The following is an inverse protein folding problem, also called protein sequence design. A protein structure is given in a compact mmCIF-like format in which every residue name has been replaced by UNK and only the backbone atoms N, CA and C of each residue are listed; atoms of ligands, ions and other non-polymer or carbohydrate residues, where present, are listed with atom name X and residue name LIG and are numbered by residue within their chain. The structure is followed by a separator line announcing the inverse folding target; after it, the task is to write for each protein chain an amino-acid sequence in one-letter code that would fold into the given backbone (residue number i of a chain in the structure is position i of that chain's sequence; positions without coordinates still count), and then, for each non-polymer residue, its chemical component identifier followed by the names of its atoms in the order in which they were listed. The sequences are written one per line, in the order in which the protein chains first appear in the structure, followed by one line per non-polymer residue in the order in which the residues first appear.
data_IF_318977289070
#
_entry.id   IF_318977289070
#
_cell.length_a   1.000
_cell.length_b   1.000
_cell.length_c   1.000
_cell.angle_alpha   90.00
_cell.angle_beta   90.00
_cell.angle_gamma   90.00
#
_symmetry.space_group_name_H-M   'P 1'
#
loop_
_entity.id
_entity.type
_entity.pdbx_description
1 polymer ?
#
# COMPACT_ATOMS: atom_id res chain seq x y z
N UNK A 1 8.93 -5.74 -21.17
CA UNK A 1 8.19 -4.15 -22.01
C UNK A 1 7.29 -4.18 -20.33
N UNK A 2 6.81 -2.72 -19.65
CA UNK A 2 6.01 -2.86 -19.03
C UNK A 2 4.58 -2.46 -19.70
N UNK A 3 3.55 -2.91 -19.66
CA UNK A 3 2.10 -2.94 -20.42
C UNK A 3 1.85 -1.50 -19.74
N UNK A 4 1.60 -1.00 -20.85
CA UNK A 4 0.64 0.52 -20.87
C UNK A 4 -0.66 0.17 -20.67
N UNK A 5 -1.47 -0.63 -20.03
CA UNK A 5 -2.61 -1.10 -19.94
C UNK A 5 -4.05 -1.53 -21.07
N UNK A 6 -2.74 -1.57 -21.92
CA UNK A 6 -3.54 -1.43 -23.57
C UNK A 6 -4.51 -3.17 -23.58
N UNK A 7 -4.23 -3.89 -22.86
CA UNK A 7 -5.03 -5.49 -22.89
C UNK A 7 -5.82 -5.60 -22.10
N UNK A 8 -6.10 -4.28 -20.90
CA UNK A 8 -6.75 -4.68 -19.76
C UNK A 8 -8.14 -4.33 -20.81
N UNK A 9 -9.07 -5.37 -20.48
CA UNK A 9 -10.41 -4.80 -20.61
C UNK A 9 -11.38 -3.70 -19.98
N UNK A 10 -11.24 -2.74 -20.50
CA UNK A 10 -12.65 -1.34 -19.74
C UNK A 10 -13.66 -2.05 -19.35
N UNK A 11 -14.07 -1.26 -18.05
CA UNK A 11 -15.57 -0.67 -17.46
C UNK A 11 -15.54 -2.68 -16.99
N UNK A 12 -14.27 -3.20 -16.86
CA UNK A 12 -14.02 -4.53 -15.65
C UNK A 12 -14.25 -4.17 -14.13
N UNK A 13 -14.69 -5.35 -12.96
CA UNK A 13 -14.51 -4.65 -12.24
C UNK A 13 -13.32 -5.51 -11.96
N UNK A 14 -12.26 -5.08 -11.24
CA UNK A 14 -10.96 -5.78 -10.47
C UNK A 14 -11.01 -5.64 -9.00
N UNK A 15 -10.39 -6.66 -8.42
CA UNK A 15 -9.91 -6.09 -7.36
C UNK A 15 -8.35 -5.79 -7.88
N UNK A 16 -8.11 -4.69 -6.57
CA UNK A 16 -6.28 -3.97 -7.01
C UNK A 16 -5.80 -4.03 -5.71
N UNK A 17 -4.94 -4.09 -5.18
CA UNK A 17 -3.93 -3.98 -4.48
C UNK A 17 -2.96 -2.97 -4.30
N UNK A 18 -2.78 -1.82 -3.42
CA UNK A 18 -1.97 -0.93 -3.58
C UNK A 18 -1.86 -0.09 -2.57
N UNK A 19 -0.77 1.03 -3.07
CA UNK A 19 -0.45 2.14 -1.80
C UNK A 19 -1.33 3.12 -2.44
N UNK A 20 -2.17 4.50 -1.63
CA UNK A 20 -1.94 5.67 -1.95
C UNK A 20 -1.36 7.25 -2.19
N UNK A 21 -1.12 8.04 -2.90
CA UNK A 21 -0.57 9.53 -2.60
C UNK A 21 -1.55 10.32 -3.75
N UNK A 22 -1.28 11.74 -2.84
CA UNK A 22 -2.75 12.46 -3.75
C UNK A 22 -1.99 12.93 -5.35
N UNK A 23 -2.57 12.96 -6.13
CA UNK A 23 -2.69 13.14 -7.33
C UNK A 23 -1.70 14.19 -8.00
N UNK A 24 -2.00 15.89 -6.94
CA UNK A 24 -1.20 16.70 -6.68
C UNK A 24 -0.48 17.11 -5.70
N UNK A 25 0.57 17.66 -5.31
CA UNK A 25 0.59 17.97 -4.01
C UNK A 25 0.05 19.50 -3.62
N UNK A 26 -0.56 19.88 -4.63
CA UNK A 26 -1.35 21.23 -4.42
C UNK A 26 -2.74 21.18 -4.28
N UNK A 27 -3.28 21.49 -3.24
CA UNK A 27 -4.81 21.15 -2.79
C UNK A 27 -5.52 22.40 -4.17
N UNK A 28 -6.89 22.32 -4.93
CA UNK A 28 -7.89 21.29 -4.35
C UNK A 28 -7.43 19.61 -4.80
N UNK A 29 -7.25 18.70 -4.12
CA UNK A 29 -7.07 17.48 -4.46
C UNK A 29 -8.49 16.62 -5.08
N UNK A 30 -9.80 17.27 -4.98
CA UNK A 30 -11.11 16.85 -5.49
C UNK A 30 -11.06 17.89 -6.54
N UNK A 31 -12.61 17.41 -7.55
CA UNK A 31 -13.10 17.84 -8.15
C UNK A 31 -14.79 17.83 -8.08
N UNK A 32 -15.47 18.06 -7.59
CA UNK A 32 -16.62 17.84 -7.42
C UNK A 32 -17.34 16.88 -6.43
N UNK A 33 -17.68 15.75 -6.37
CA UNK A 33 -17.98 14.64 -5.03
C UNK A 33 -16.88 13.77 -5.64
N UNK A 34 -15.82 13.80 -6.49
CA UNK A 34 -14.48 12.87 -6.75
C UNK A 34 -12.67 13.50 -6.55
N UNK A 35 -12.29 12.86 -5.62
CA UNK A 35 -11.34 12.90 -5.36
C UNK A 35 -10.24 11.91 -6.16
N UNK A 36 -9.19 12.50 -6.02
CA UNK A 36 -8.05 12.17 -7.09
C UNK A 36 -7.53 11.69 -6.20
N UNK A 37 -6.41 10.52 -6.80
CA UNK A 37 -5.17 9.48 -6.03
C UNK A 37 -4.47 8.84 -7.10
N UNK A 38 -2.70 9.19 -6.75
CA UNK A 38 -2.15 8.48 -7.21
C UNK A 38 -1.93 6.95 -6.88
N UNK A 39 -2.45 5.82 -7.64
CA UNK A 39 -2.54 4.32 -7.06
C UNK A 39 -1.09 3.80 -7.48
N UNK A 40 -0.31 3.50 -6.49
CA UNK A 40 0.97 2.51 -6.47
C UNK A 40 0.67 1.27 -6.25
N UNK A 41 0.40 0.45 -7.56
CA UNK A 41 -0.49 -0.96 -7.52
C UNK A 41 0.83 -1.91 -6.79
N UNK A 42 0.17 -3.55 -6.19
CA UNK A 42 1.45 -4.20 -5.78
C UNK A 42 0.16 -5.59 -6.17
N UNK A 43 1.44 -6.51 -6.83
CA UNK A 43 1.25 -7.73 -7.70
C UNK A 43 0.96 -7.67 -9.03
N UNK A 44 -0.28 -7.95 -8.94
CA UNK A 44 -0.84 -8.11 -10.84
C UNK A 44 -1.33 -6.77 -11.58
N UNK A 45 -0.85 -5.73 -10.90
CA UNK A 45 -1.12 -4.62 -11.73
C UNK A 45 0.77 -3.72 -11.38
N UNK A 46 1.95 -4.06 -10.91
CA UNK A 46 3.00 -3.90 -10.17
C UNK A 46 3.88 -3.44 -11.71
N UNK A 47 3.46 -3.96 -12.80
CA UNK A 47 4.27 -4.05 -13.61
C UNK A 47 3.66 -2.55 -14.78
N UNK A 48 2.48 -1.41 -14.09
CA UNK A 48 2.24 -0.70 -15.06
C UNK A 48 2.77 0.79 -13.99
N UNK A 49 4.04 0.43 -13.28
CA UNK A 49 4.81 1.38 -12.55
C UNK A 49 5.05 2.67 -12.85
N UNK A 50 5.31 2.63 -14.03
CA UNK A 50 5.82 4.47 -14.48
C UNK A 50 4.59 5.17 -15.36
N UNK A 51 3.44 6.34 -14.76
CA UNK A 51 3.51 6.30 -13.46
C UNK A 51 2.03 6.90 -13.38
N UNK A 52 1.00 5.91 -13.55
CA UNK A 52 -0.01 6.93 -14.61
C UNK A 52 -1.54 5.70 -13.86
N UNK A 53 -1.66 4.80 -12.68
CA UNK A 53 -3.27 4.47 -12.11
C UNK A 53 -3.47 6.23 -11.70
N UNK A 54 -4.68 6.26 -12.49
CA UNK A 54 -5.94 7.62 -11.38
C UNK A 54 -6.41 6.72 -10.83
N UNK A 55 -6.80 6.92 -9.59
CA UNK A 55 -7.73 6.57 -8.50
C UNK A 55 -8.80 7.63 -8.08
N UNK A 56 -9.50 7.51 -8.79
CA UNK A 56 -11.24 8.00 -8.65
C UNK A 56 -11.83 7.94 -8.09
N UNK A 57 -11.97 8.54 -6.56
CA UNK A 57 -13.18 7.56 -5.35
C UNK A 57 -14.11 8.73 -5.25
N UNK A 58 -15.25 8.51 -5.67
CA UNK A 58 -16.62 9.18 -4.80
C UNK A 58 -16.51 9.33 -3.02
N UNK A 59 -16.78 10.78 -2.96
CA UNK A 59 -16.64 11.22 -1.59
C UNK A 59 -17.81 10.65 -1.12
N UNK A 60 -18.72 9.99 -1.35
CA UNK A 60 -19.62 9.15 -0.48
C UNK A 60 -19.37 8.00 0.00
N UNK A 61 -18.05 7.44 -0.83
CA UNK A 61 -17.82 6.07 -0.29
C UNK A 61 -17.28 5.95 1.11
N UNK A 62 -17.46 4.95 2.15
CA UNK A 62 -17.12 5.26 3.00
C UNK A 62 -15.41 5.13 3.83
N UNK A 63 -14.83 4.69 2.49
CA UNK A 63 -13.37 4.62 3.28
C UNK A 63 -12.63 5.70 2.49
N UNK A 64 -13.40 6.98 2.03
CA UNK A 64 -12.46 8.22 1.62
C UNK A 64 -11.49 8.72 2.71
N UNK A 65 -11.99 8.60 3.79
CA UNK A 65 -11.29 9.53 4.81
C UNK A 65 -10.25 8.57 5.16
N UNK A 66 -10.15 7.57 5.42
CA UNK A 66 -8.75 6.55 5.89
C UNK A 66 -8.13 6.67 4.28
N UNK A 67 -8.57 6.97 3.22
CA UNK A 67 -7.40 7.37 2.17
C UNK A 67 -7.06 8.38 2.13
N UNK A 68 -7.76 9.12 2.39
CA UNK A 68 -7.33 11.10 2.65
C UNK A 68 -6.16 10.66 3.70
N UNK A 69 -6.38 10.44 4.66
CA UNK A 69 -5.10 10.34 5.92
C UNK A 69 -4.48 9.53 5.25
N UNK A 70 -4.10 8.61 4.23
CA UNK A 70 -3.00 7.94 4.46
C UNK A 70 -2.15 8.23 2.63
N UNK A 71 -3.06 9.32 2.42
CA UNK A 71 -2.13 10.40 1.19
C UNK A 71 -1.48 11.06 2.17
N UNK A 72 -2.30 12.00 3.02
CA UNK A 72 -1.88 12.79 3.57
C UNK A 72 -0.13 12.95 4.70
N UNK A 73 -0.90 11.22 5.26
CA UNK A 73 0.86 11.36 5.78
C UNK A 73 2.15 10.56 5.44
N UNK A 74 1.73 10.48 3.77
CA UNK A 74 2.84 9.12 2.57
C UNK A 74 2.88 7.95 3.23
N UNK A 75 1.94 7.28 3.98
CA UNK A 75 2.18 6.31 4.42
C UNK A 75 1.60 4.94 3.56
N UNK A 76 2.96 4.17 4.13
CA UNK A 76 3.03 3.03 3.34
C UNK A 76 2.06 1.55 3.86
N UNK A 77 0.85 2.45 3.97
CA UNK A 77 -0.44 1.53 3.93
C UNK A 77 -0.74 0.94 2.93
N UNK A 78 -1.41 -0.53 2.84
CA UNK A 78 -1.57 -0.71 1.41
C UNK A 78 -2.84 -1.02 1.75
N UNK A 79 -3.72 -1.31 0.42
CA UNK A 79 -5.19 -1.60 0.36
C UNK A 79 -5.56 -2.49 -0.67
N UNK A 80 -6.55 -3.10 -0.27
CA UNK A 80 -7.11 -4.10 -0.83
C UNK A 80 -8.47 -3.60 -1.52
N UNK A 81 -8.63 -3.11 -3.00
CA UNK A 81 -9.70 -2.17 -3.47
C UNK A 81 -10.19 -3.28 -4.78
N UNK A 82 -12.11 -2.78 -4.32
CA UNK A 82 -12.93 -3.17 -5.59
C UNK A 82 -12.84 -2.04 -6.75
N UNK A 83 -12.25 -2.10 -8.01
CA UNK A 83 -11.96 -0.81 -8.76
C UNK A 83 -13.54 -1.30 -10.25
N UNK A 84 -13.68 -0.44 -10.56
CA UNK A 84 -13.76 -0.17 -11.94
C UNK A 84 -12.95 0.49 -13.06
N UNK A 85 -12.45 -0.59 -13.72
CA UNK A 85 -11.00 0.37 -14.67
C UNK A 85 -12.13 0.87 -16.15
N UNK A 86 -11.73 2.10 -16.20
CA UNK A 86 -12.23 2.99 -17.21
C UNK A 86 -11.18 2.65 -18.64
N UNK A 87 -11.54 2.87 -19.53
CA UNK A 87 -10.58 3.17 -21.06
C UNK A 87 -9.91 3.81 -20.83
N UNK A 88 -8.66 3.31 -20.86
CA UNK A 88 -7.42 4.05 -21.03
C UNK A 88 -7.51 5.18 -21.74
N UNK A 89 -6.70 6.18 -21.05
CA UNK A 89 -6.79 7.53 -22.02
C UNK A 89 -5.58 7.78 -22.27
N UNK A 90 -4.95 8.69 -22.97
CA UNK A 90 -4.18 9.10 -23.45
C UNK A 90 -2.76 8.74 -22.29
N UNK A 91 -3.08 9.74 -21.35
CA UNK A 91 -1.56 9.34 -20.18
C UNK A 91 -1.97 8.25 -19.40
N UNK A 92 -2.97 8.20 -19.24
CA UNK A 92 -3.32 7.56 -18.08
C UNK A 92 -4.17 5.98 -17.89
N UNK A 93 -4.42 5.68 -16.62
CA UNK A 93 -5.59 4.19 -16.67
C UNK A 93 -6.09 4.86 -15.24
N UNK A 94 -7.46 5.09 -15.58
CA UNK A 94 -8.81 5.64 -14.91
C UNK A 94 -9.10 3.88 -13.61
N UNK A 95 -9.08 4.11 -12.54
CA UNK A 95 -9.64 3.05 -11.70
C UNK A 95 -10.70 4.07 -10.66
N UNK A 96 -11.89 3.57 -11.01
CA UNK A 96 -13.00 4.31 -10.19
C UNK A 96 -13.42 3.27 -9.06
N UNK A 97 -13.34 3.91 -7.81
CA UNK A 97 -14.23 3.55 -6.69
C UNK A 97 -15.44 4.48 -6.47
N UNK A 98 -16.88 3.94 -6.64
CA UNK A 98 -18.08 4.53 -6.84
C UNK A 98 -18.21 4.24 -5.11
N UNK A 99 -19.75 4.68 -4.59
CA UNK A 99 -20.12 4.56 -2.89
C UNK A 99 -19.53 3.06 -2.81
N UNK A 100 -20.03 2.50 -3.09
CA UNK A 100 -20.65 0.67 -2.90
C UNK A 100 -19.48 0.08 -2.91
N UNK A 101 -18.22 -0.15 -3.71
CA UNK A 101 -17.21 -0.92 -3.91
C UNK A 101 -16.13 -0.94 -2.61
N UNK A 102 -15.82 -1.49 -2.28
CA UNK A 102 -14.93 -2.24 -1.07
C UNK A 102 -13.81 -1.65 -1.26
N UNK A 103 -13.08 -1.05 0.37
CA UNK A 103 -11.99 -1.36 0.67
C UNK A 103 -11.56 -1.19 1.65
N UNK A 104 -10.38 -2.15 1.74
CA UNK A 104 -9.94 -2.76 3.00
C UNK A 104 -8.45 -2.27 3.07
N UNK A 105 -8.11 -2.03 4.21
CA UNK A 105 -6.86 -1.99 4.66
C UNK A 105 -6.41 -2.89 4.67
N UNK A 106 -5.02 -3.52 4.78
CA UNK A 106 -4.42 -4.99 4.75
C UNK A 106 -3.53 -4.66 5.00
N UNK A 107 -2.46 -5.44 6.24
CA UNK A 107 -1.07 -5.53 6.98
C UNK A 107 -0.01 -5.34 5.67
N UNK A 108 0.22 -4.35 5.62
CA UNK A 108 1.56 -4.38 4.45
C UNK A 108 2.33 -5.19 4.87
N UNK A 109 2.89 -6.08 3.93
CA UNK A 109 3.98 -7.48 4.09
C UNK A 109 4.87 -6.78 4.02
N UNK A 110 5.30 -6.02 5.57
CA UNK A 110 6.90 -5.62 5.84
C UNK A 110 6.83 -6.88 6.89
N UNK A 111 7.35 -7.68 7.54
CA UNK A 111 7.80 -8.60 8.28
C UNK A 111 7.51 -7.92 9.33
N UNK A 112 6.33 -8.17 10.33
CA UNK A 112 6.13 -7.65 11.77
C UNK A 112 7.87 -8.22 12.21
N UNK A 113 9.06 -7.55 12.45
CA UNK A 113 10.11 -7.88 13.64
C UNK A 113 8.70 -7.82 14.92
N UNK A 114 9.35 -9.16 14.83
CA UNK A 114 8.19 -9.73 16.44
C UNK A 114 9.21 -8.77 16.96
N UNK A 115 8.35 -7.72 18.22
CA UNK A 115 9.16 -6.82 19.38
C UNK A 115 9.54 -8.22 19.92
N UNK A 116 10.89 -8.26 20.23
CA UNK A 116 11.65 -9.34 20.94
C UNK A 116 10.61 -9.95 22.14
N UNK A 117 10.21 -11.42 22.24
CA UNK A 117 10.17 -11.56 23.45
C UNK A 117 10.88 -11.14 24.73
N UNK A 118 9.89 -10.69 25.47
CA UNK A 118 10.74 -10.13 26.53
C UNK A 118 11.98 -10.97 26.77
N UNK A 119 13.54 -10.56 27.12
CA UNK A 119 14.59 -11.71 26.84
C UNK A 119 14.08 -11.68 28.86
N UNK A 120 13.66 -12.83 28.98
CA UNK A 120 13.96 -13.47 30.33
C UNK A 120 15.00 -13.42 30.79
N UNK A 121 15.21 -12.73 31.52
CA UNK A 121 16.77 -12.23 31.80
C UNK A 121 17.52 -13.40 32.92
N UNK A 122 17.05 -14.82 32.90
CA UNK A 122 17.68 -15.70 33.09
C UNK A 122 18.62 -16.47 32.37
N UNK A 123 18.62 -16.34 31.02
CA UNK A 123 19.61 -17.22 30.60
C UNK A 123 21.30 -15.99 29.99
N UNK A 124 20.86 -14.70 29.94
CA UNK A 124 22.23 -14.00 30.07
C UNK A 124 23.03 -14.58 30.73
N UNK A 125 23.04 -15.14 31.95
CA UNK A 125 24.07 -15.32 32.60
C UNK A 125 25.30 -16.79 33.01
N UNK A 126 24.68 -17.29 31.90
CA UNK A 126 25.11 -18.88 31.74
C UNK A 126 25.94 -18.82 30.32
N UNK A 127 26.45 -17.70 29.66
CA UNK A 127 27.14 -17.50 28.69
C UNK A 127 28.12 -16.85 28.91
N UNK A 128 28.20 -16.34 29.69
CA UNK A 128 29.51 -15.06 30.57
C UNK A 128 30.41 -16.51 30.94
N UNK A 129 29.94 -17.60 31.71
CA UNK A 129 30.53 -18.95 32.89
C UNK A 129 31.58 -19.55 32.16
N UNK A 130 30.99 -19.67 30.29
CA UNK A 130 32.23 -20.78 29.71
C UNK A 130 33.61 -20.25 29.30
N UNK A 131 33.63 -18.72 29.32
CA UNK A 131 34.83 -18.04 29.20
C UNK A 131 35.94 -18.23 29.77
N UNK A 132 35.59 -18.02 31.14
CA UNK A 132 36.50 -17.67 32.31
C UNK A 132 37.29 -19.55 32.84
N UNK A 133 36.85 -20.69 32.35
CA UNK A 133 37.37 -21.83 33.01
C UNK A 133 38.20 -22.58 32.01
N UNK A 134 39.08 -22.15 31.28
CA UNK A 134 39.94 -23.07 30.15
C UNK A 134 41.21 -22.14 30.64
N UNK A 135 41.71 -22.25 32.09
CA UNK A 135 43.48 -21.75 31.62
C UNK A 135 44.15 -23.26 31.74
N UNK A 136 45.41 -23.31 31.38
CA UNK A 136 46.26 -23.81 32.28
C UNK A 136 47.27 -22.94 32.72
N UNK A 137 47.68 -22.69 34.31
CA UNK A 137 49.20 -22.23 34.73
C UNK A 137 49.85 -23.76 34.46
N UNK A 138 50.93 -23.58 33.86
CA UNK A 138 52.57 -24.14 34.53
C UNK A 138 53.63 -23.59 33.48
#
# INVERSE_FOLDING_TARGET
MASRGEDIQPNTISSITGTVAFWTEAEPHNQGQFWYFWLKPVGKYINYSEPSICLVVDESNPAIEMLKIAAESNSNQEFEMSVQIMPKQTDYLYFIISKDEEVKQISSGVPTIQASAPIDTQSSIQIRQQIINSAPIF
#
